data_IF_573942288190
#
_entry.id   IF_573942288190
#
_cell.length_a   1.000
_cell.length_b   1.000
_cell.length_c   1.000
_cell.angle_alpha   90.00
_cell.angle_beta   90.00
_cell.angle_gamma   90.00
#
_symmetry.space_group_name_H-M   'P 1'
#
loop_
_entity.id
_entity.type
_entity.pdbx_description
1 polymer ?
#
# COMPACT_ATOMS: atom_id res chain seq x y z
N UNK A 1 -34.94 -5.00 -0.35
CA UNK A 1 -34.33 -5.48 -1.78
C UNK A 1 -32.76 -4.87 -1.83
N UNK A 2 -32.56 -3.56 -0.94
CA UNK A 2 -31.47 -3.06 -1.13
C UNK A 2 -30.21 -4.09 -0.41
N UNK A 3 -31.05 -4.40 1.06
CA UNK A 3 -30.01 -5.06 1.99
C UNK A 3 -29.63 -6.40 1.51
N UNK A 4 -30.27 -6.90 0.57
CA UNK A 4 -29.50 -8.31 0.16
C UNK A 4 -28.47 -7.98 -1.09
N UNK A 5 -28.18 -6.88 -1.86
CA UNK A 5 -27.20 -6.40 -2.66
C UNK A 5 -25.85 -6.17 -1.72
N UNK A 6 -26.36 -5.57 -0.56
CA UNK A 6 -25.02 -5.03 -0.15
C UNK A 6 -23.93 -6.74 0.56
N UNK A 7 -24.65 -7.59 0.67
CA UNK A 7 -24.27 -8.97 1.40
C UNK A 7 -23.89 -10.15 0.08
N UNK A 8 -23.83 -9.30 -1.61
CA UNK A 8 -23.21 -9.72 -2.38
C UNK A 8 -22.37 -9.23 -2.59
N UNK A 9 -21.78 -7.81 -2.22
CA UNK A 9 -20.72 -7.10 -2.68
C UNK A 9 -19.30 -8.16 -1.59
N UNK A 10 -18.20 -8.32 -2.86
CA UNK A 10 -16.80 -8.72 -2.46
C UNK A 10 -16.42 -7.65 -1.31
N UNK A 11 -16.27 -8.21 -0.23
CA UNK A 11 -15.18 -7.64 1.35
C UNK A 11 -14.43 -6.63 0.71
N UNK A 12 -13.81 -6.96 -0.42
CA UNK A 12 -12.55 -6.09 -0.65
C UNK A 12 -12.54 -5.68 -1.91
N UNK A 13 -12.37 -4.75 -3.16
CA UNK A 13 -12.10 -4.77 -4.36
C UNK A 13 -10.19 -5.12 -4.44
N UNK A 14 -10.30 -5.82 -4.82
CA UNK A 14 -8.75 -6.06 -4.80
C UNK A 14 -8.25 -5.92 -5.87
N UNK A 15 -7.09 -5.49 -6.06
CA UNK A 15 -6.43 -4.93 -7.21
C UNK A 15 -6.06 -6.28 -8.49
N UNK A 16 -5.65 -5.70 -9.61
CA UNK A 16 -5.18 -6.45 -10.73
C UNK A 16 -3.74 -6.87 -9.82
N UNK A 17 -2.64 -7.68 -10.56
CA UNK A 17 -1.27 -8.41 -9.89
C UNK A 17 -0.46 -6.79 -10.25
N UNK A 18 -0.36 -6.26 -11.52
CA UNK A 18 0.40 -5.48 -11.94
C UNK A 18 -0.20 -4.04 -11.47
N UNK A 19 -1.32 -3.99 -10.53
CA UNK A 19 -1.25 -2.24 -9.92
C UNK A 19 -0.41 -2.25 -9.12
N UNK A 20 0.18 -0.54 -9.82
CA UNK A 20 1.22 0.11 -9.01
C UNK A 20 0.84 0.73 -7.82
N UNK A 21 -0.61 0.72 -7.47
CA UNK A 21 -1.26 1.34 -6.40
C UNK A 21 -1.41 3.03 -6.36
N UNK A 22 -1.88 3.35 -5.39
CA UNK A 22 -1.43 5.02 -5.10
C UNK A 22 -0.74 5.34 -4.19
N UNK A 23 0.44 6.34 -4.12
CA UNK A 23 1.68 7.02 -3.43
C UNK A 23 1.01 7.10 -1.82
N UNK A 24 1.54 6.46 -1.14
CA UNK A 24 1.05 6.64 0.25
C UNK A 24 1.27 8.18 0.92
N UNK A 25 2.09 8.95 0.11
CA UNK A 25 2.24 10.31 0.84
C UNK A 25 1.56 11.22 0.00
N UNK A 26 0.58 10.95 -0.89
CA UNK A 26 0.26 12.11 -1.75
C UNK A 26 -0.74 11.89 -2.84
N UNK A 27 -1.18 9.94 -2.42
CA UNK A 27 -2.51 9.67 -3.09
C UNK A 27 -2.34 10.16 -4.98
N UNK A 28 -1.19 9.96 -5.26
CA UNK A 28 -1.22 9.95 -6.93
C UNK A 28 -1.24 8.63 -7.58
N UNK A 29 -1.67 8.14 -8.11
CA UNK A 29 -2.19 7.23 -8.87
C UNK A 29 -0.80 6.58 -9.61
N UNK A 30 0.21 5.75 -8.90
CA UNK A 30 1.12 5.17 -9.59
C UNK A 30 0.63 4.45 -10.65
N UNK A 31 0.12 4.45 -11.34
CA UNK A 31 -0.17 3.84 -12.87
C UNK A 31 -0.04 4.68 -13.82
N UNK A 32 -0.11 5.89 -13.55
CA UNK A 32 -0.41 7.02 -14.68
C UNK A 32 1.04 7.14 -14.59
N UNK A 33 2.17 7.35 -13.48
CA UNK A 33 3.08 7.46 -13.88
C UNK A 33 3.98 7.58 -12.15
N UNK A 34 5.07 8.06 -11.91
CA UNK A 34 5.63 8.42 -11.35
C UNK A 34 5.46 9.74 -10.09
N UNK A 35 5.56 9.49 -8.62
CA UNK A 35 5.39 10.93 -8.30
C UNK A 35 6.38 11.41 -7.67
N UNK A 36 6.51 13.09 -7.32
CA UNK A 36 7.68 13.58 -6.75
C UNK A 36 7.65 13.17 -5.18
N UNK A 37 7.35 12.56 -4.75
CA UNK A 37 7.51 12.05 -3.19
C UNK A 37 8.90 10.95 -3.16
N UNK A 38 9.81 12.33 -1.77
CA UNK A 38 11.05 11.85 -1.59
C UNK A 38 10.65 10.52 -0.92
N UNK A 39 11.45 9.46 -0.93
CA UNK A 39 11.06 7.45 -0.29
C UNK A 39 11.22 8.32 1.36
N UNK A 40 10.40 8.12 1.79
CA UNK A 40 10.56 8.46 3.10
C UNK A 40 11.30 7.82 4.12
N UNK A 41 12.09 8.31 5.15
CA UNK A 41 13.04 8.28 5.86
C UNK A 41 11.71 6.96 6.29
N UNK A 42 13.07 6.15 6.88
CA UNK A 42 12.28 4.67 7.72
C UNK A 42 12.23 5.56 8.86
N UNK A 43 10.51 5.22 9.14
CA UNK A 43 10.32 5.16 10.69
C UNK A 43 11.16 4.94 11.59
N UNK A 44 11.10 5.91 12.87
CA UNK A 44 12.24 5.68 13.65
C UNK A 44 12.15 4.29 14.69
N UNK A 45 10.19 4.17 14.78
CA UNK A 45 9.72 3.18 15.53
C UNK A 45 10.14 1.39 14.92
N UNK A 46 10.50 1.33 13.70
CA UNK A 46 10.53 0.26 13.21
C UNK A 46 12.27 0.13 13.14
N UNK A 47 13.72 1.05 13.78
CA UNK A 47 14.96 0.85 14.00
C UNK A 47 15.46 -0.31 14.60
N UNK A 48 14.33 -1.26 15.38
CA UNK A 48 14.82 -2.69 15.90
C UNK A 48 14.41 -4.11 14.46
N UNK A 49 13.84 -3.45 13.76
CA UNK A 49 13.81 -4.10 12.49
C UNK A 49 14.67 -4.40 11.33
N UNK A 50 15.69 -3.15 10.97
CA UNK A 50 16.78 -2.97 10.36
C UNK A 50 18.24 -3.82 11.12
N UNK A 51 18.04 -3.73 12.53
CA UNK A 51 19.15 -4.40 13.25
C UNK A 51 18.72 -6.09 12.89
N UNK A 52 17.32 -6.46 13.18
CA UNK A 52 17.11 -7.68 12.90
C UNK A 52 17.42 -7.91 11.45
N UNK A 53 16.97 -7.71 10.02
CA UNK A 53 17.40 -7.66 9.22
C UNK A 53 18.77 -8.08 8.92
N UNK A 54 19.82 -6.99 9.46
CA UNK A 54 21.34 -7.28 9.33
C UNK A 54 22.17 -8.92 10.06
N UNK A 55 21.12 -9.44 11.02
CA UNK A 55 21.46 -10.56 11.32
C UNK A 55 20.89 -11.72 10.60
N UNK A 56 19.96 -11.30 9.68
CA UNK A 56 19.35 -12.63 8.93
C UNK A 56 20.18 -13.33 8.08
N UNK A 57 20.97 -11.97 7.41
CA UNK A 57 22.09 -11.90 6.24
C UNK A 57 22.90 -12.76 6.18
#
# INVERSE_FOLDING_TARGET
AREQIELALPMARLCREDCRGLCPECGANLNLGECACVEGLADPRWAGLTELKSKLN
#
